data_IF_447504858881
#
_entry.id   IF_447504858881
#
_cell.length_a   1.000
_cell.length_b   1.000
_cell.length_c   1.000
_cell.angle_alpha   90.00
_cell.angle_beta   90.00
_cell.angle_gamma   90.00
#
_symmetry.space_group_name_H-M   'P 1'
#
loop_
_entity.id
_entity.type
_entity.pdbx_description
1 polymer ?
#
# COMPACT_ATOMS: atom_id res chain seq x y z
N UNK A 1 -6.74 -11.65 11.68
CA UNK A 1 -7.71 -10.95 12.79
C UNK A 1 -8.83 -10.12 11.82
N UNK A 2 -9.77 -10.31 11.97
CA UNK A 2 -10.73 -9.16 11.47
C UNK A 2 -11.51 -8.28 12.11
N UNK A 3 -11.31 -7.08 12.39
CA UNK A 3 -11.93 -6.40 13.12
C UNK A 3 -13.64 -6.39 13.21
N UNK A 4 -14.03 -6.57 14.63
CA UNK A 4 -15.64 -6.88 14.36
C UNK A 4 -16.89 -5.84 14.11
N UNK A 5 -16.17 -4.45 14.35
CA UNK A 5 -16.72 -3.31 14.78
C UNK A 5 -16.93 -3.09 13.40
N UNK A 6 -17.78 -1.84 13.29
CA UNK A 6 -18.33 -1.38 11.82
C UNK A 6 -17.00 -1.17 11.17
N UNK A 7 -16.95 -0.68 9.67
CA UNK A 7 -15.81 -0.58 9.22
C UNK A 7 -16.21 1.12 8.37
N UNK A 8 -15.64 1.57 8.44
CA UNK A 8 -15.85 2.90 8.16
C UNK A 8 -15.19 3.01 6.28
N UNK A 9 -14.89 3.86 5.76
CA UNK A 9 -14.61 3.58 4.01
C UNK A 9 -13.74 4.66 3.68
N UNK A 10 -12.92 4.21 2.81
CA UNK A 10 -11.56 4.21 2.90
C UNK A 10 -11.09 6.08 3.01
N UNK A 11 -12.02 6.35 2.18
CA UNK A 11 -12.14 8.04 1.48
C UNK A 11 -12.29 9.10 2.87
N UNK A 12 -13.47 8.33 4.23
CA UNK A 12 -13.73 9.43 4.94
C UNK A 12 -12.63 8.99 6.27
N UNK A 13 -12.14 7.61 6.38
CA UNK A 13 -10.67 8.09 7.28
C UNK A 13 -9.48 8.56 6.41
N UNK A 14 -9.54 8.83 5.39
CA UNK A 14 -8.61 9.77 4.69
C UNK A 14 -8.53 11.09 5.15
N UNK A 15 -9.65 11.41 5.02
CA UNK A 15 -10.43 12.71 5.49
C UNK A 15 -9.94 13.31 6.73
N UNK A 16 -10.16 11.88 8.18
CA UNK A 16 -9.95 12.43 9.33
C UNK A 16 -8.46 12.48 9.34
N UNK A 17 -7.72 11.60 8.88
CA UNK A 17 -6.15 11.55 9.05
C UNK A 17 -5.95 13.16 8.54
N UNK A 18 -6.08 13.18 7.66
CA UNK A 18 -5.90 14.80 6.96
C UNK A 18 -6.24 16.13 7.74
N UNK A 19 -7.26 15.50 8.83
CA UNK A 19 -7.96 16.88 9.69
C UNK A 19 -7.38 16.57 11.23
N UNK A 20 -6.70 15.60 11.57
CA UNK A 20 -6.25 15.32 12.49
C UNK A 20 -4.78 16.08 12.55
N UNK A 21 -3.93 16.09 11.58
CA UNK A 21 -2.87 16.98 11.20
C UNK A 21 -1.59 16.21 12.66
N UNK A 22 -1.49 15.13 12.70
CA UNK A 22 -0.47 14.86 13.53
C UNK A 22 0.45 14.90 12.55
N UNK A 23 1.70 15.19 13.85
CA UNK A 23 3.18 15.52 13.08
C UNK A 23 3.73 13.95 12.75
N UNK A 24 4.53 14.36 11.53
CA UNK A 24 4.67 13.04 10.90
C UNK A 24 3.97 12.72 9.70
N UNK A 25 2.78 12.43 9.99
CA UNK A 25 1.44 12.63 9.16
C UNK A 25 0.91 13.66 8.69
N UNK A 26 2.01 14.12 8.25
CA UNK A 26 1.70 15.55 7.24
C UNK A 26 0.58 15.27 5.84
N UNK A 27 0.52 16.44 4.81
CA UNK A 27 -0.72 15.48 3.85
C UNK A 27 0.63 14.79 2.74
N UNK A 28 -0.31 14.00 1.73
CA UNK A 28 -0.06 13.15 0.66
C UNK A 28 0.36 11.91 1.50
N UNK A 29 1.68 11.20 0.91
CA UNK A 29 1.71 9.77 0.77
C UNK A 29 1.43 9.02 2.41
N UNK A 30 1.72 9.46 3.04
CA UNK A 30 1.83 8.82 4.83
C UNK A 30 0.47 8.74 5.00
N UNK A 31 -0.75 9.12 4.79
CA UNK A 31 -1.73 8.99 5.42
C UNK A 31 -2.23 8.60 4.19
N UNK A 32 -1.98 8.23 3.27
CA UNK A 32 -2.55 7.63 1.88
C UNK A 32 -2.24 5.72 3.02
N UNK A 33 -1.11 6.01 3.00
CA UNK A 33 -0.32 4.31 3.22
C UNK A 33 -1.00 3.78 4.67
N UNK A 34 -1.10 4.95 5.32
CA UNK A 34 -1.70 4.41 6.70
C UNK A 34 -3.33 4.21 6.35
N UNK A 35 -3.89 4.82 5.67
CA UNK A 35 -5.92 4.48 4.89
C UNK A 35 -5.32 2.59 4.27
N UNK A 36 -4.34 2.55 3.41
CA UNK A 36 -4.05 1.05 3.03
C UNK A 36 -3.93 0.21 3.87
N UNK A 37 -2.90 0.99 5.05
CA UNK A 37 -2.64 -0.41 5.98
C UNK A 37 -3.72 -0.88 6.79
N UNK A 38 -4.37 0.33 7.37
CA UNK A 38 -6.16 -0.39 7.90
C UNK A 38 -7.11 -0.81 7.06
N UNK A 39 -7.07 -0.83 5.76
CA UNK A 39 -7.83 -1.86 5.05
C UNK A 39 -7.18 -3.00 4.80
N UNK A 40 -5.79 -3.61 4.81
CA UNK A 40 -5.39 -4.65 5.00
C UNK A 40 -5.33 -5.31 6.31
N UNK A 41 -5.51 -4.53 7.06
CA UNK A 41 -5.82 -5.13 8.41
C UNK A 41 -7.31 -5.38 8.85
N UNK A 42 -7.98 -4.97 8.00
CA UNK A 42 -9.53 -5.27 7.83
C UNK A 42 -10.39 -4.09 8.91
N UNK A 43 -9.70 -3.36 8.99
CA UNK A 43 -10.21 -1.98 9.58
C UNK A 43 -10.98 -0.75 9.01
N UNK A 44 -10.90 -1.08 7.51
CA UNK A 44 -11.70 0.35 6.96
C UNK A 44 -12.02 -0.29 5.52
N UNK A 45 -12.86 -0.35 4.89
CA UNK A 45 -13.25 -0.89 3.75
C UNK A 45 -12.17 -0.51 2.51
N UNK A 46 -12.19 -0.92 1.61
CA UNK A 46 -11.53 -0.77 0.45
C UNK A 46 -11.91 0.73 0.08
N UNK A 47 -11.21 1.49 -0.87
CA UNK A 47 -11.29 2.08 -1.44
C UNK A 47 -12.14 1.80 -3.00
N UNK A 48 -13.01 2.28 -3.41
CA UNK A 48 -12.83 2.23 -4.86
C UNK A 48 -11.84 2.65 -5.91
N UNK A 49 -12.62 2.46 -6.90
CA UNK A 49 -11.63 2.46 -8.45
C UNK A 49 -11.15 4.23 -8.59
N UNK A 50 -12.50 4.59 -8.08
CA UNK A 50 -12.41 5.99 -8.21
C UNK A 50 -12.16 6.63 -6.93
N UNK A 51 -11.77 6.58 -5.81
CA UNK A 51 -11.55 7.00 -5.01
C UNK A 51 -10.10 7.20 -5.20
N UNK A 52 -9.55 6.16 -5.85
CA UNK A 52 -7.72 5.76 -5.60
C UNK A 52 -7.83 6.98 -7.21
N UNK A 53 -8.48 6.80 -8.41
CA UNK A 53 -8.32 8.21 -9.38
C UNK A 53 -7.96 9.51 -8.74
N UNK A 54 -9.22 9.62 -7.67
CA UNK A 54 -9.68 11.03 -7.05
C UNK A 54 -8.24 11.45 -6.18
N UNK A 55 -7.19 10.64 -5.86
CA UNK A 55 -6.36 10.63 -5.16
C UNK A 55 -5.15 10.96 -6.01
N UNK A 56 -4.81 10.04 -7.18
CA UNK A 56 -3.56 10.11 -7.85
C UNK A 56 -3.89 11.41 -8.56
N UNK A 57 -5.01 12.09 -9.32
CA UNK A 57 -5.31 13.49 -9.54
C UNK A 57 -4.76 14.41 -8.81
N UNK A 58 -4.87 14.57 -7.72
CA UNK A 58 -4.51 15.64 -6.40
C UNK A 58 -3.10 15.71 -6.24
N UNK A 59 -2.05 14.13 -7.13
CA UNK A 59 -0.86 13.83 -6.41
C UNK A 59 -0.01 13.75 -7.43
N UNK A 60 -0.47 14.46 -8.90
CA UNK A 60 0.52 14.34 -10.22
C UNK A 60 2.02 14.25 -9.72
N UNK A 61 2.81 14.66 -8.89
CA UNK A 61 4.40 14.62 -8.66
C UNK A 61 4.39 13.12 -8.02
N UNK A 62 3.49 12.36 -7.85
CA UNK A 62 3.66 10.51 -7.60
C UNK A 62 3.80 9.69 -8.48
N UNK A 63 4.34 8.23 -7.92
CA UNK A 63 4.69 7.54 -9.21
C UNK A 63 3.10 7.08 -9.71
N UNK A 64 1.88 6.92 -9.30
CA UNK A 64 1.16 6.33 -9.90
C UNK A 64 0.74 7.14 -11.40
N UNK A 65 0.35 8.62 -11.02
CA UNK A 65 0.26 10.36 -12.24
C UNK A 65 0.97 9.07 -13.56
N UNK A 66 2.33 9.18 -12.98
CA UNK A 66 3.96 9.17 -14.02
C UNK A 66 3.80 7.16 -14.48
N UNK A 67 3.13 6.53 -13.66
CA UNK A 67 2.86 5.56 -14.53
C UNK A 67 1.87 5.42 -15.08
N UNK A 68 0.61 6.19 -15.88
CA UNK A 68 -0.31 6.31 -16.58
C UNK A 68 0.43 7.12 -17.88
N UNK A 69 0.90 7.84 -17.61
CA UNK A 69 1.23 8.68 -18.38
C UNK A 69 2.72 7.89 -19.15
N UNK A 70 3.46 7.28 -18.73
CA UNK A 70 4.68 6.31 -18.90
C UNK A 70 4.15 4.72 -19.90
N UNK A 71 2.70 4.51 -19.65
CA UNK A 71 1.68 3.55 -19.92
C UNK A 71 1.05 4.09 -21.69
N UNK A 72 1.43 5.21 -21.59
CA UNK A 72 0.81 6.22 -23.29
C UNK A 72 -0.48 6.60 -22.80
N UNK A 73 -1.29 6.60 -21.68
CA UNK A 73 -2.41 7.40 -21.20
C UNK A 73 -2.47 8.83 -21.60
N UNK A 74 -2.74 9.85 -21.73
CA UNK A 74 -2.84 11.06 -22.05
C UNK A 74 -3.60 11.39 -20.95
N UNK A 75 -3.04 11.54 -19.47
CA UNK A 75 -3.49 12.04 -18.48
C UNK A 75 -3.21 13.70 -18.09
N UNK A 76 -4.39 14.06 -17.65
CA UNK A 76 -4.01 15.37 -16.76
C UNK A 76 -4.49 16.20 -15.82
N UNK A 77 -3.55 16.91 -15.41
CA UNK A 77 -3.61 16.95 -13.74
C UNK A 77 -5.18 18.20 -13.83
N UNK A 78 -5.51 18.83 -15.24
CA UNK A 78 -6.53 19.56 -15.06
C UNK A 78 -8.22 18.79 -15.30
N UNK A 79 -7.57 17.58 -15.92
CA UNK A 79 -9.16 17.26 -15.89
C UNK A 79 -8.90 15.34 -15.41
N UNK A 80 -9.52 15.70 -14.25
CA UNK A 80 -10.01 14.44 -13.25
C UNK A 80 -10.15 13.35 -14.35
N UNK A 81 -11.33 13.04 -14.86
CA UNK A 81 -12.01 12.20 -16.15
C UNK A 81 -10.92 11.73 -16.40
N UNK A 82 -10.07 12.35 -17.26
CA UNK A 82 -8.82 11.43 -17.88
C UNK A 82 -8.02 10.36 -16.98
N UNK A 83 -7.63 11.02 -15.42
CA UNK A 83 -6.89 10.05 -14.84
C UNK A 83 -8.35 8.85 -14.47
N UNK A 84 -9.60 9.48 -13.78
CA UNK A 84 -10.74 8.43 -13.93
C UNK A 84 -10.54 7.13 -14.97
N UNK A 85 -10.50 7.66 -16.57
CA UNK A 85 -10.72 6.70 -17.30
C UNK A 85 -9.45 5.89 -17.58
N UNK A 86 -7.81 6.71 -17.22
CA UNK A 86 -6.89 5.44 -17.67
C UNK A 86 -6.96 4.81 -16.50
N UNK A 87 -7.23 5.08 -15.01
CA UNK A 87 -6.94 4.25 -14.32
C UNK A 87 -7.94 3.17 -13.78
N UNK A 88 -9.06 3.45 -14.76
CA UNK A 88 -10.03 2.55 -14.52
C UNK A 88 -10.07 1.54 -15.90
N UNK A 89 -9.44 1.70 -16.89
CA UNK A 89 -8.77 0.41 -17.63
C UNK A 89 -7.89 -0.23 -17.61
N UNK A 90 -6.77 0.10 -16.58
CA UNK A 90 -5.91 -0.87 -15.93
C UNK A 90 -6.59 -1.73 -15.03
N UNK A 91 -7.16 -0.77 -14.41
CA UNK A 91 -8.09 -2.22 -13.21
C UNK A 91 -8.68 -3.20 -13.59
N UNK A 92 -9.72 -2.76 -14.82
CA UNK A 92 -10.48 -3.44 -15.51
C UNK A 92 -9.60 -4.76 -16.03
N UNK A 93 -8.41 -4.26 -16.81
CA UNK A 93 -7.34 -5.27 -17.62
C UNK A 93 -6.84 -5.84 -16.58
N UNK A 94 -6.71 -6.05 -15.44
CA UNK A 94 -6.16 -6.95 -14.56
C UNK A 94 -7.43 -7.71 -14.04
N UNK A 95 -8.27 -6.78 -13.72
CA UNK A 95 -9.62 -7.59 -12.97
C UNK A 95 -9.91 -8.63 -14.40
N UNK A 96 -10.09 -8.91 -15.52
CA UNK A 96 -9.97 -9.38 -16.97
C UNK A 96 -8.89 -10.55 -17.23
N UNK A 97 -8.04 -10.33 -17.02
CA UNK A 97 -6.87 -11.39 -17.00
C UNK A 97 -5.95 -11.88 -15.87
N UNK A 98 -5.87 -11.44 -14.19
CA UNK A 98 -5.48 -12.28 -13.58
C UNK A 98 -6.61 -13.10 -13.34
N UNK A 99 -6.21 -14.41 -12.85
CA UNK A 99 -7.00 -15.41 -11.96
C UNK A 99 -7.44 -15.24 -10.46
N UNK A 100 -8.49 -16.02 -10.51
CA UNK A 100 -9.22 -15.31 -9.05
C UNK A 100 -8.27 -16.13 -8.27
N UNK A 101 -7.36 -17.06 -8.52
CA UNK A 101 -6.13 -17.50 -7.24
C UNK A 101 -4.83 -16.43 -7.49
N UNK A 102 -4.56 -15.65 -8.39
CA UNK A 102 -3.55 -14.44 -8.38
C UNK A 102 -4.32 -13.23 -7.78
N UNK A 103 -5.62 -12.79 -7.81
CA UNK A 103 -6.36 -11.99 -7.41
C UNK A 103 -6.23 -12.12 -6.02
N UNK A 104 -6.71 -13.43 -5.42
CA UNK A 104 -6.36 -13.52 -4.09
C UNK A 104 -5.34 -13.29 -3.12
N UNK A 105 -4.18 -14.36 -4.20
CA UNK A 105 -2.61 -13.80 -3.79
C UNK A 105 -2.23 -12.48 -3.58
N UNK A 106 -2.76 -11.95 -4.20
CA UNK A 106 -2.22 -9.95 -5.06
C UNK A 106 -2.63 -9.11 -3.99
N UNK A 107 -4.04 -9.55 -2.66
CA UNK A 107 -5.26 -9.41 -2.59
C UNK A 107 -5.35 -8.12 -3.68
N UNK A 108 -5.64 -8.25 -4.74
CA UNK A 108 -6.29 -7.65 -5.95
C UNK A 108 -7.29 -6.38 -5.47
N UNK A 109 -7.47 -5.33 -6.13
CA UNK A 109 -7.99 -4.17 -6.02
C UNK A 109 -7.72 -2.59 -6.35
N UNK A 110 -8.29 -1.69 -5.77
CA UNK A 110 -7.55 -0.32 -6.40
C UNK A 110 -6.02 -0.41 -5.63
N UNK A 111 -6.15 -0.11 -4.15
CA UNK A 111 -4.82 -0.51 -3.90
C UNK A 111 -3.57 -0.56 -4.59
N UNK A 112 -3.68 -2.46 -5.12
CA UNK A 112 -2.97 -2.66 -5.92
C UNK A 112 -2.87 -2.19 -7.07
N UNK A 113 -3.81 -1.83 -7.79
CA UNK A 113 -3.58 -1.50 -8.94
C UNK A 113 -2.72 0.09 -8.83
N UNK A 114 -2.62 0.80 -8.04
CA UNK A 114 -2.15 2.09 -7.57
C UNK A 114 -0.55 1.55 -7.21
N UNK A 115 -0.51 0.79 -6.33
CA UNK A 115 0.90 0.17 -6.39
C UNK A 115 1.85 -0.07 -7.61
N UNK A 116 1.25 -1.32 -8.66
CA UNK A 116 1.62 -1.44 -9.74
C UNK A 116 2.15 -0.29 -10.72
N UNK A 117 0.88 0.64 -10.72
CA UNK A 117 1.41 1.84 -11.44
C UNK A 117 2.76 2.71 -10.79
N UNK A 118 2.51 2.64 -9.65
CA UNK A 118 3.72 3.32 -8.48
C UNK A 118 5.09 2.55 -9.24
N UNK A 119 5.32 1.52 -9.28
CA UNK A 119 6.50 0.76 -9.90
C UNK A 119 7.07 0.78 -11.26
N UNK A 120 6.28 1.27 -12.32
CA UNK A 120 6.26 1.18 -13.76
C UNK A 120 7.20 2.19 -13.89
N UNK A 121 7.31 3.60 -13.26
CA UNK A 121 8.26 5.06 -13.65
C UNK A 121 9.76 4.14 -13.03
N UNK A 122 10.07 3.08 -12.00
CA UNK A 122 10.97 2.84 -11.31
C UNK A 122 11.38 1.49 -12.03
N UNK A 123 10.71 0.88 -13.12
CA UNK A 123 11.06 -0.44 -14.01
C UNK A 123 11.77 0.28 -15.15
N UNK A 124 11.05 1.34 -15.55
CA UNK A 124 11.52 2.07 -17.10
C UNK A 124 12.76 2.77 -16.54
N UNK A 125 12.82 3.26 -15.77
CA UNK A 125 14.43 3.82 -15.43
C UNK A 125 15.26 2.66 -15.52
N UNK A 126 15.17 1.89 -14.73
CA UNK A 126 16.05 0.40 -14.51
C UNK A 126 16.18 -0.15 -15.60
N UNK A 127 15.42 -0.26 -16.68
CA UNK A 127 15.66 -0.86 -17.88
C UNK A 127 16.08 -0.09 -19.30
N UNK A 128 15.55 1.11 -18.73
CA UNK A 128 16.58 2.09 -19.59
C UNK A 128 18.21 2.26 -19.66
N UNK A 129 18.19 2.07 -18.36
CA UNK A 129 20.10 1.61 -18.06
C UNK A 129 20.66 0.46 -19.68
N UNK A 130 21.71 0.66 -20.13
CA UNK A 130 21.48 0.43 -21.55
C UNK A 130 22.02 -1.37 -21.64
N UNK A 131 22.25 -1.70 -19.80
CA UNK A 131 22.63 -3.00 -19.58
C UNK A 131 21.69 -4.11 -19.90
N UNK A 132 20.23 -3.04 -19.62
CA UNK A 132 19.55 -4.37 -19.28
C UNK A 132 18.63 -4.80 -20.40
N UNK A 133 18.90 -4.82 -21.74
CA UNK A 133 18.65 -5.42 -22.72
C UNK A 133 19.13 -6.48 -22.76
N UNK A 134 18.18 -7.89 -22.12
CA UNK A 134 19.31 -9.20 -22.43
C UNK A 134 19.13 -9.43 -20.85
N UNK A 135 19.00 -8.46 -19.59
CA UNK A 135 19.12 -9.13 -18.24
C UNK A 135 17.66 -9.33 -17.35
N UNK A 136 16.51 -9.33 -18.16
CA UNK A 136 15.28 -9.31 -17.65
C UNK A 136 15.24 -10.49 -16.99
N UNK A 137 15.46 -11.62 -17.98
CA UNK A 137 15.55 -13.07 -18.06
C UNK A 137 16.39 -13.47 -16.55
N UNK A 138 17.89 -12.79 -16.47
CA UNK A 138 18.59 -12.76 -15.66
C UNK A 138 18.62 -12.30 -14.14
N UNK A 139 17.64 -11.20 -14.14
CA UNK A 139 17.57 -10.09 -13.29
C UNK A 139 15.76 -11.11 -12.66
N UNK A 140 15.17 -11.40 -13.29
CA UNK A 140 14.00 -12.66 -12.81
C UNK A 140 14.95 -13.67 -11.95
N UNK A 141 15.44 -13.92 -13.02
CA UNK A 141 16.54 -15.82 -12.36
C UNK A 141 17.25 -15.41 -11.38
N UNK A 142 17.80 -14.29 -11.17
CA UNK A 142 18.78 -14.11 -9.95
C UNK A 142 17.85 -13.21 -8.81
N UNK A 143 16.31 -13.08 -8.89
CA UNK A 143 15.91 -13.06 -8.13
C UNK A 143 15.11 -14.20 -7.23
N UNK A 144 14.98 -14.77 -8.75
CA UNK A 144 14.31 -16.39 -8.13
C UNK A 144 15.19 -17.58 -7.30
N UNK A 145 16.61 -17.36 -7.92
CA UNK A 145 17.67 -18.00 -7.52
C UNK A 145 18.10 -17.01 -6.01
N UNK A 146 17.93 -15.97 -5.35
CA UNK A 146 17.96 -15.53 -4.48
C UNK A 146 16.59 -16.41 -3.49
N UNK A 147 15.91 -16.97 -4.06
CA UNK A 147 14.18 -17.72 -3.32
C UNK A 147 15.36 -18.47 -2.64
N UNK A 148 14.99 -17.60 -1.01
CA UNK A 148 14.58 -18.44 0.25
C UNK A 148 13.11 -19.24 -0.82
N UNK A 149 12.80 -20.53 -0.63
CA UNK A 149 11.75 -20.63 -1.35
C UNK A 149 10.52 -20.81 -0.78
N UNK A 150 9.62 -19.59 -1.36
CA UNK A 150 8.48 -18.92 -1.31
C UNK A 150 7.50 -20.28 -0.49
N UNK A 151 7.28 -20.82 0.21
CA UNK A 151 6.10 -21.59 1.25
C UNK A 151 5.06 -20.85 1.42
N UNK A 152 3.89 -20.96 1.33
CA UNK A 152 3.09 -20.46 1.86
C UNK A 152 2.82 -20.58 3.16
N UNK A 153 2.50 -19.68 3.86
CA UNK A 153 2.62 -20.39 5.54
C UNK A 153 3.58 -20.35 6.28
N UNK A 154 5.06 -20.60 5.43
CA UNK A 154 6.45 -21.02 6.51
C UNK A 154 7.17 -20.08 6.49
N UNK A 155 7.09 -18.76 5.52
CA UNK A 155 8.06 -17.62 5.56
C UNK A 155 7.31 -16.67 6.00
N UNK A 156 6.16 -16.75 6.33
CA UNK A 156 5.31 -15.12 7.43
C UNK A 156 6.08 -14.98 8.51
N UNK A 157 7.13 -15.92 8.54
CA UNK A 157 8.13 -15.62 9.99
C UNK A 157 9.78 -15.38 9.55
N UNK A 158 10.28 -15.51 8.24
CA UNK A 158 11.16 -15.50 7.94
C UNK A 158 11.56 -14.09 7.53
N UNK A 159 12.62 -13.57 8.48
CA UNK A 159 12.42 -11.84 8.50
C UNK A 159 13.60 -12.18 7.48
N UNK A 160 14.26 -12.96 6.68
CA UNK A 160 15.46 -12.42 5.37
C UNK A 160 14.54 -12.79 4.43
N UNK A 161 13.32 -13.49 4.01
CA UNK A 161 12.74 -13.67 3.23
C UNK A 161 11.61 -12.94 2.79
N UNK A 162 11.02 -12.10 3.89
CA UNK A 162 10.01 -10.91 3.78
C UNK A 162 10.63 -10.18 5.33
N UNK A 163 11.06 -8.86 4.93
CA UNK A 163 11.33 -8.11 5.95
C UNK A 163 10.59 -7.27 7.40
N UNK A 164 9.00 -7.88 7.02
CA UNK A 164 7.65 -7.41 7.70
C UNK A 164 7.29 -8.36 8.09
N UNK A 165 6.72 -9.20 9.61
CA UNK A 165 5.44 -10.20 9.58
C UNK A 165 4.30 -9.39 9.37
N UNK A 166 4.26 -9.91 7.99
CA UNK A 166 2.62 -10.53 7.47
C UNK A 166 1.00 -11.02 8.53
N UNK A 167 1.37 -11.58 9.13
CA UNK A 167 0.89 -11.82 10.59
C UNK A 167 1.65 -11.88 11.75
N UNK A 168 0.81 -10.80 12.75
CA UNK A 168 1.74 -10.64 14.42
C UNK A 168 1.07 -11.63 15.10
N UNK A 169 2.02 -12.57 15.74
CA UNK A 169 1.38 -13.81 16.68
C UNK A 169 0.56 -12.95 17.58
N UNK A 170 -0.72 -13.57 17.68
CA UNK A 170 -0.96 -13.28 18.68
C UNK A 170 -0.67 -13.06 20.17
N UNK A 171 0.70 -13.97 20.44
CA UNK A 171 0.85 -13.88 21.52
C UNK A 171 2.14 -12.80 21.90
N UNK A 172 2.76 -12.06 20.40
CA UNK A 172 3.52 -10.99 20.41
C UNK A 172 2.61 -9.77 20.65
N UNK A 173 1.24 -9.69 19.89
CA UNK A 173 0.53 -8.71 19.77
C UNK A 173 -0.09 -8.53 21.39
N UNK A 174 -0.05 -9.66 22.42
CA UNK A 174 -0.71 -9.79 23.96
C UNK A 174 0.51 -8.60 24.64
N UNK A 175 1.46 -9.54 24.40
CA UNK A 175 2.86 -9.13 24.96
C UNK A 175 3.14 -7.84 24.48
N UNK A 176 2.87 -7.44 23.50
CA UNK A 176 2.70 -5.62 23.42
C UNK A 176 1.99 -4.68 23.95
N UNK A 177 0.72 -5.45 23.68
CA UNK A 177 -0.27 -4.49 24.30
C UNK A 177 -0.16 -4.74 25.40
N UNK A 178 0.35 -5.68 26.23
CA UNK A 178 0.82 -5.14 27.77
C UNK A 178 1.90 -4.63 28.20
N UNK A 179 2.81 -4.76 27.73
CA UNK A 179 3.58 -3.54 27.33
C UNK A 179 2.97 -1.91 27.70
N UNK A 180 2.08 -1.77 26.80
CA UNK A 180 1.70 -0.16 26.45
C UNK A 180 0.33 -0.36 27.69
N UNK A 181 -0.18 -1.07 28.11
CA UNK A 181 -0.91 -0.79 29.60
C UNK A 181 -0.58 -0.95 30.87
N UNK A 182 0.76 -1.50 31.02
CA UNK A 182 1.54 -0.71 31.81
C UNK A 182 2.59 0.04 32.06
N UNK A 183 2.21 1.36 30.72
CA UNK A 183 3.03 2.26 30.97
C UNK A 183 2.19 3.42 30.60
N UNK A 184 0.71 3.13 31.17
CA UNK A 184 -0.11 4.38 31.25
C UNK A 184 -0.87 4.56 32.78
N UNK A 185 -0.24 3.66 33.77
CA UNK A 185 -0.82 4.24 35.09
C UNK A 185 -0.71 5.51 35.21
N UNK A 186 -1.63 6.41 35.98
CA UNK A 186 -1.08 7.82 36.61
C UNK A 186 -0.84 8.35 37.49
N UNK A 187 0.90 7.71 37.92
CA UNK A 187 1.57 8.62 38.96
C UNK A 187 3.21 8.32 38.11
N UNK A 188 3.46 9.59 37.77
CA UNK A 188 3.90 10.70 39.22
C UNK A 188 3.72 12.26 38.26
N UNK A 189 2.51 12.53 38.83
CA UNK A 189 2.71 14.20 39.21
C UNK A 189 3.63 14.58 40.07
N UNK A 190 4.94 15.60 39.59
CA UNK A 190 5.43 16.51 40.59
C UNK A 190 4.87 17.33 40.68
N UNK A 191 4.68 17.47 42.27
CA UNK A 191 4.03 18.77 42.70
C UNK A 191 4.96 20.23 42.86
N UNK A 192 5.84 20.29 42.34
CA UNK A 192 6.65 21.75 42.29
C UNK A 192 6.20 22.42 40.93
N UNK A 193 5.38 21.96 40.00
CA UNK A 193 5.07 22.69 38.82
C UNK A 193 3.87 22.99 39.25
N UNK A 194 3.25 24.14 39.73
CA UNK A 194 1.97 24.85 39.43
C UNK A 194 2.52 26.28 39.21
#
# INVERSE_FOLDING_TARGET
MTYPGPRRAWRDVRSLLDNLNITGFGSGLTPFQLANHLVALKIVDPPSVIDVADWIHKHPKLGAFRGLEDLGFSVSKKNLMSVRGAFTCIYRFFDEHLTERDKSLLFFGSIFTEHVLCKIPRWKTRLADEDAKGRLQELAAKEIEKNYLWTPGGNIFCNKAFPVPLIIPPAWLKQTIGLVSVSTSPMDRDPRLL
#
